data_IF_162817584545
#
_entry.id   IF_162817584545
#
_cell.length_a   1.000
_cell.length_b   1.000
_cell.length_c   1.000
_cell.angle_alpha   90.00
_cell.angle_beta   90.00
_cell.angle_gamma   90.00
#
_symmetry.space_group_name_H-M   'P 1'
#
loop_
_entity.id
_entity.type
_entity.pdbx_description
1 polymer ?
#
# COMPACT_ATOMS: atom_id res chain seq x y z
N UNK A 1 -7.19 12.26 9.72
CA UNK A 1 -7.87 10.95 10.41
C UNK A 1 -7.84 10.23 9.37
N UNK A 2 -6.84 8.98 9.13
CA UNK A 2 -6.94 8.31 7.77
C UNK A 2 -8.23 7.33 8.47
N UNK A 3 -9.35 7.86 7.96
CA UNK A 3 -10.54 6.34 7.63
C UNK A 3 -10.19 4.93 7.16
N UNK A 4 -9.13 5.02 6.57
CA UNK A 4 -8.93 3.42 6.59
C UNK A 4 -8.32 2.80 7.75
N UNK A 5 -7.94 1.54 7.30
CA UNK A 5 -7.86 0.45 8.89
C UNK A 5 -8.29 0.93 9.74
N UNK A 6 -9.53 1.33 10.28
CA UNK A 6 -10.23 1.37 11.48
C UNK A 6 -10.63 0.55 12.01
N UNK A 7 -10.72 -1.01 11.50
CA UNK A 7 -10.56 -2.27 11.78
C UNK A 7 -9.50 -2.76 12.16
N UNK A 8 -8.26 -1.98 12.33
CA UNK A 8 -7.00 -2.34 12.48
C UNK A 8 -5.94 -2.91 11.80
N UNK A 9 -6.31 -3.40 10.58
CA UNK A 9 -6.36 -4.18 9.11
C UNK A 9 -5.76 -2.80 8.15
N UNK A 10 -4.98 -2.94 7.59
CA UNK A 10 -4.56 -2.30 5.95
C UNK A 10 -4.88 -3.59 4.79
N UNK A 11 -5.67 -3.47 3.93
CA UNK A 11 -5.37 -4.32 2.91
C UNK A 11 -5.39 -3.43 1.24
N UNK A 12 -5.57 -5.21 0.41
CA UNK A 12 -5.44 -4.30 -1.06
C UNK A 12 -6.60 -3.04 -1.48
N UNK A 13 -7.92 -3.18 -0.65
CA UNK A 13 -9.23 -2.71 -1.00
C UNK A 13 -8.54 -1.13 -0.38
N UNK A 14 -8.28 -1.62 1.24
CA UNK A 14 -8.00 -0.13 1.55
C UNK A 14 -6.73 0.73 0.68
N UNK A 15 -5.88 0.66 0.58
CA UNK A 15 -4.87 0.83 -0.29
C UNK A 15 -5.05 0.96 -1.65
N UNK A 16 -5.94 0.52 -2.70
CA UNK A 16 -6.80 1.48 -3.87
C UNK A 16 -7.48 2.49 -3.39
N UNK A 17 -8.39 2.03 -2.66
CA UNK A 17 -9.24 3.66 -2.56
C UNK A 17 -8.04 5.13 -1.48
N UNK A 18 -7.53 4.47 -1.32
CA UNK A 18 -6.33 5.29 -0.48
C UNK A 18 -5.74 6.27 -2.04
N UNK A 19 -5.42 5.28 -3.29
CA UNK A 19 -4.57 5.77 -4.02
C UNK A 19 -5.37 6.51 -5.08
N UNK A 20 -6.43 5.93 -4.96
CA UNK A 20 -7.98 6.89 -5.64
C UNK A 20 -7.99 8.40 -5.05
N UNK A 21 -7.83 8.21 -3.42
CA UNK A 21 -8.24 9.74 -3.18
C UNK A 21 -6.67 10.46 -3.18
N UNK A 22 -5.65 9.85 -3.56
CA UNK A 22 -4.60 10.75 -3.53
C UNK A 22 -4.34 11.34 -5.17
N UNK A 23 -4.89 10.22 -5.86
CA UNK A 23 -4.73 11.06 -7.08
C UNK A 23 -5.94 11.70 -7.37
N UNK A 24 -7.33 11.61 -7.21
CA UNK A 24 -8.40 12.69 -6.86
C UNK A 24 -7.54 14.16 -6.55
N UNK A 25 -6.76 14.09 -5.22
CA UNK A 25 -6.53 14.92 -4.42
C UNK A 25 -5.37 15.88 -5.60
N UNK A 26 -4.62 14.66 -5.74
CA UNK A 26 -3.08 15.12 -6.92
C UNK A 26 -3.95 16.23 -8.01
N UNK A 27 -4.89 15.01 -8.52
CA UNK A 27 -5.71 16.32 -10.09
C UNK A 27 -6.16 17.61 -9.53
N UNK A 28 -6.91 17.84 -8.40
CA UNK A 28 -7.73 19.08 -7.71
C UNK A 28 -6.88 20.32 -7.66
N UNK A 29 -5.75 19.83 -6.84
CA UNK A 29 -4.42 20.33 -6.46
C UNK A 29 -3.19 20.78 -6.90
N UNK A 30 -2.91 20.30 -7.62
CA UNK A 30 -1.35 20.21 -8.56
C UNK A 30 -1.84 20.29 -10.24
N UNK A 31 -2.02 21.69 -10.15
CA UNK A 31 -1.70 22.09 -12.37
C UNK A 31 -1.27 20.94 -13.00
N UNK A 32 -0.26 20.44 -12.78
CA UNK A 32 0.87 19.53 -13.37
C UNK A 32 1.21 18.09 -13.05
N UNK A 33 -0.18 17.65 -12.35
CA UNK A 33 -0.02 16.42 -11.72
C UNK A 33 -0.59 15.54 -13.20
N UNK A 34 0.56 14.48 -12.93
CA UNK A 34 0.96 13.43 -13.93
C UNK A 34 0.99 11.82 -13.04
N UNK A 35 -0.35 11.10 -13.15
CA UNK A 35 -0.31 10.06 -13.17
C UNK A 35 -0.64 9.07 -13.97
N UNK A 36 0.41 9.29 -15.35
CA UNK A 36 0.28 8.76 -16.47
C UNK A 36 0.65 6.86 -16.11
N UNK A 37 1.32 5.85 -17.18
CA UNK A 37 1.71 4.88 -16.51
C UNK A 37 2.38 4.20 -16.02
N UNK A 38 3.46 5.32 -16.34
CA UNK A 38 4.83 4.93 -14.97
C UNK A 38 4.64 5.39 -13.88
N UNK A 39 4.33 7.00 -13.81
CA UNK A 39 4.01 7.00 -12.22
C UNK A 39 3.13 6.11 -11.63
N UNK A 40 1.81 6.03 -12.02
CA UNK A 40 0.75 5.04 -11.88
C UNK A 40 0.90 3.42 -11.69
N UNK A 41 2.52 2.60 -12.26
CA UNK A 41 2.62 1.62 -12.25
C UNK A 41 4.02 1.65 -10.50
N UNK A 42 4.66 2.57 -10.52
CA UNK A 42 5.56 2.95 -9.52
C UNK A 42 4.47 3.13 -8.37
N UNK A 43 3.84 3.69 -8.12
CA UNK A 43 2.79 3.64 -7.41
C UNK A 43 1.81 2.24 -7.12
N UNK A 44 1.42 2.05 -7.48
CA UNK A 44 1.57 0.37 -7.46
C UNK A 44 2.36 -0.41 -7.21
N UNK A 45 3.58 -0.62 -7.29
CA UNK A 45 4.35 -1.03 -6.77
C UNK A 45 4.96 -0.85 -5.34
N UNK A 46 5.09 0.34 -4.97
CA UNK A 46 5.29 0.81 -3.63
C UNK A 46 3.99 0.30 -2.71
N UNK A 47 2.94 0.76 -3.35
CA UNK A 47 2.09 -0.42 -2.32
C UNK A 47 1.79 -1.44 -2.02
N UNK A 48 2.02 -2.69 -3.21
CA UNK A 48 2.67 -4.02 -3.44
C UNK A 48 3.64 -4.18 -1.94
N UNK A 49 4.71 -3.14 -2.32
CA UNK A 49 5.90 -3.46 -1.31
C UNK A 49 5.46 -3.57 -0.29
N UNK A 50 4.53 -2.23 0.02
CA UNK A 50 4.48 -1.76 1.72
C UNK A 50 3.38 -3.03 2.26
N UNK A 51 2.61 -3.57 1.53
CA UNK A 51 1.47 -4.46 2.20
C UNK A 51 2.12 -6.09 2.41
N UNK A 52 2.86 -6.42 1.45
CA UNK A 52 4.06 -7.70 1.41
C UNK A 52 5.16 -7.24 2.59
N UNK A 53 5.49 -6.22 2.37
CA UNK A 53 6.78 -5.91 3.40
C UNK A 53 6.47 -5.50 4.65
N UNK A 54 5.42 -5.38 5.03
CA UNK A 54 4.37 -5.11 6.30
C UNK A 54 3.63 -5.78 6.53
N UNK A 55 2.99 -7.10 6.07
CA UNK A 55 2.07 -7.55 6.53
C UNK A 55 2.17 -8.70 6.64
N UNK A 56 4.06 -9.23 7.27
CA UNK A 56 4.73 -10.23 7.35
C UNK A 56 4.16 -11.38 7.29
N UNK A 57 3.73 -12.46 7.83
CA UNK A 57 3.45 -13.95 6.91
C UNK A 57 2.09 -13.80 5.99
N UNK A 58 1.57 -12.88 5.99
CA UNK A 58 0.35 -12.04 5.09
C UNK A 58 0.87 -10.94 3.94
N UNK A 59 0.39 -11.80 2.58
CA UNK A 59 1.18 -11.10 1.22
C UNK A 59 0.09 -9.95 0.97
N UNK A 60 -1.14 -9.81 1.51
CA UNK A 60 -1.83 -8.30 1.13
C UNK A 60 -2.75 -7.40 1.90
N UNK A 61 -1.86 -7.68 3.41
CA UNK A 61 -2.91 -7.04 4.73
C UNK A 61 -1.66 -7.28 5.75
N UNK A 62 -1.31 -5.55 5.90
CA UNK A 62 -0.80 -5.67 7.24
C UNK A 62 -1.97 -4.80 8.52
N UNK A 63 -1.11 -5.18 9.45
CA UNK A 63 -1.76 -4.31 11.24
C UNK A 63 -1.65 -2.49 10.82
N UNK A 64 -3.08 -2.36 10.70
CA UNK A 64 -2.73 -0.76 11.27
C UNK A 64 -1.90 -0.26 11.60
N UNK A 65 -1.69 -0.62 12.87
CA UNK A 65 -0.20 -0.13 13.38
C UNK A 65 1.27 -0.33 13.34
N UNK A 66 1.53 -1.37 12.39
CA UNK A 66 2.63 -1.64 11.53
C UNK A 66 2.99 -0.82 10.22
N UNK A 67 1.97 -0.16 9.98
CA UNK A 67 2.13 0.83 8.80
C UNK A 67 2.38 1.77 8.80
N UNK A 68 1.66 2.78 9.95
CA UNK A 68 1.44 3.41 10.63
C UNK A 68 3.14 3.89 11.66
N UNK A 69 3.28 2.62 12.27
CA UNK A 69 5.07 3.27 12.71
C UNK A 69 6.08 2.92 11.93
N UNK A 70 5.57 2.32 10.70
CA UNK A 70 6.72 2.40 9.82
C UNK A 70 6.72 3.59 9.21
N UNK A 71 6.02 4.36 8.59
CA UNK A 71 5.55 5.80 8.24
C UNK A 71 5.73 6.77 9.28
N UNK A 72 5.54 6.71 10.61
CA UNK A 72 5.86 7.89 11.30
C UNK A 72 7.06 8.03 11.75
N UNK A 73 7.76 6.75 12.28
CA UNK A 73 8.95 6.36 12.85
C UNK A 73 9.94 5.59 11.88
N UNK A 74 9.57 5.27 10.57
CA UNK A 74 10.89 5.07 9.66
C UNK A 74 11.67 3.75 10.49
N UNK A 75 10.50 3.13 11.33
CA UNK A 75 11.12 1.95 12.10
C UNK A 75 10.29 0.62 11.53
N UNK A 76 11.11 -0.71 12.08
CA UNK A 76 9.85 -1.83 12.00
C UNK A 76 9.30 -1.94 13.64
N UNK A 77 8.04 -2.35 13.72
CA UNK A 77 6.94 -2.21 14.54
C UNK A 77 8.09 -3.36 15.40
N UNK A 78 7.24 -3.70 16.83
CA UNK A 78 8.28 -4.26 18.06
C UNK A 78 8.21 -5.77 17.84
N UNK A 79 6.52 -5.56 17.50
CA UNK A 79 5.84 -7.31 17.20
C UNK A 79 5.89 -7.53 16.00
N UNK A 80 6.54 -6.83 15.01
CA UNK A 80 6.83 -7.50 13.54
C UNK A 80 7.94 -8.24 13.56
N UNK A 81 7.62 -9.16 12.60
CA UNK A 81 8.08 -10.18 12.64
C UNK A 81 8.75 -10.60 10.56
N UNK A 82 10.03 -9.82 10.25
CA UNK A 82 10.04 -10.38 9.11
C UNK A 82 9.85 -12.25 8.08
N UNK A 83 9.14 -11.69 7.21
CA UNK A 83 8.49 -13.31 6.60
C UNK A 83 10.04 -13.90 6.06
N UNK A 84 9.70 -15.37 6.12
CA UNK A 84 11.07 -16.08 6.03
C UNK A 84 11.14 -16.52 4.32
N UNK A 85 9.96 -15.92 3.78
CA UNK A 85 9.54 -16.08 2.41
C UNK A 85 10.27 -15.26 1.62
N UNK A 86 11.05 -14.77 0.70
CA UNK A 86 11.50 -13.25 -0.24
C UNK A 86 10.23 -13.13 -0.90
N UNK A 87 10.54 -11.79 -1.09
CA UNK A 87 9.23 -11.01 -1.89
C UNK A 87 10.16 -11.22 -3.53
N UNK A 88 9.33 -11.36 -3.92
CA UNK A 88 10.05 -11.94 -5.65
C UNK A 88 8.71 -11.00 -6.36
N UNK A 89 9.69 -10.72 -7.70
CA UNK A 89 8.74 -9.76 -8.60
C UNK A 89 7.28 -10.17 -9.35
N UNK A 90 7.46 -11.54 -9.34
CA UNK A 90 5.90 -11.87 -9.72
C UNK A 90 5.38 -11.74 -8.34
N UNK A 91 5.23 -11.85 -7.49
CA UNK A 91 5.07 -11.69 -5.71
C UNK A 91 4.22 -10.04 -5.97
N UNK A 92 4.96 -8.81 -6.27
CA UNK A 92 4.74 -7.90 -6.34
C UNK A 92 4.01 -7.50 -7.36
N UNK A 93 4.09 -8.04 -8.98
CA UNK A 93 2.95 -8.30 -10.00
C UNK A 93 1.78 -8.52 -9.76
N UNK A 94 1.90 -9.79 -8.81
CA UNK A 94 0.35 -10.27 -8.35
C UNK A 94 -0.39 -9.20 -7.76
N UNK A 95 0.21 -8.78 -6.38
CA UNK A 95 -0.36 -7.74 -5.54
C UNK A 95 -1.15 -6.15 -5.94
N UNK A 96 0.17 -5.89 -7.09
CA UNK A 96 -0.56 -4.35 -8.48
C UNK A 96 -2.02 -5.03 -9.38
N UNK A 97 -1.68 -6.27 -9.48
CA UNK A 97 -3.22 -6.97 -10.15
C UNK A 97 -4.27 -6.89 -9.30
N UNK A 98 -4.28 -7.47 -7.52
CA UNK A 98 -5.16 -7.13 -6.90
C UNK A 98 -5.83 -5.87 -6.83
N UNK A 99 -4.72 -4.85 -6.57
CA UNK A 99 -4.99 -3.35 -6.29
C UNK A 99 -6.09 -2.53 -7.38
N UNK A 100 -4.96 -3.35 -8.38
CA UNK A 100 -6.03 -2.75 -10.09
C UNK A 100 -7.68 -3.41 -10.25
N UNK A 101 -7.95 -4.14 -9.33
CA UNK A 101 -9.20 -5.20 -9.45
C UNK A 101 -10.39 -4.71 -8.84
N UNK A 102 -9.70 -3.84 -7.34
CA UNK A 102 -10.32 -3.15 -6.76
C UNK A 102 -11.16 -1.90 -7.18
N UNK A 103 -12.76 -2.23 -7.48
CA UNK A 103 -13.51 -0.86 -7.55
C UNK A 103 -13.38 -0.01 -6.86
N UNK A 104 -13.14 1.71 -7.02
CA UNK A 104 -12.61 2.76 -6.58
C UNK A 104 -13.54 4.10 -7.32
#
# INVERSE_FOLDING_TARGET
>A
MLSYGADGQIDVTDVAKIRASRVAYGQKNNPEFDYSSTPAFIGGAESALLLRGLGGLNGNYSKTSFVSTFFLLETFPLDWQKSPTEITYPDVLATISYLAAVEV
#
